data_IF_962194056816
#
_entry.id   IF_962194056816
#
_cell.length_a   1.000
_cell.length_b   1.000
_cell.length_c   1.000
_cell.angle_alpha   90.00
_cell.angle_beta   90.00
_cell.angle_gamma   90.00
#
_symmetry.space_group_name_H-M   'P 1'
#
loop_
_entity.id
_entity.type
_entity.pdbx_description
1 polymer ?
#
# COMPACT_ATOMS: atom_id res chain seq x y z
N UNK A 1 -5.91 24.33 -19.64
CA UNK A 1 -6.17 23.62 -18.08
C UNK A 1 -5.04 24.19 -17.73
N UNK A 2 -5.00 25.29 -16.17
CA UNK A 2 -3.84 25.89 -15.48
C UNK A 2 -4.33 25.12 -14.27
N UNK A 3 -3.49 23.51 -13.61
CA UNK A 3 -3.62 22.75 -12.52
C UNK A 3 -3.23 23.43 -11.62
N UNK A 4 -4.47 23.77 -10.15
CA UNK A 4 -3.73 24.12 -9.36
C UNK A 4 -2.44 23.60 -8.60
N UNK A 5 -1.55 24.74 -8.44
CA UNK A 5 0.12 24.22 -7.84
C UNK A 5 -0.33 23.55 -6.90
N UNK A 6 -0.79 23.75 -5.84
CA UNK A 6 -0.72 23.32 -4.55
C UNK A 6 -1.74 22.03 -4.67
N UNK A 7 -2.71 21.64 -5.14
CA UNK A 7 -3.22 19.90 -5.22
C UNK A 7 -2.26 19.50 -5.70
N UNK A 8 -1.41 20.10 -7.07
CA UNK A 8 -0.37 19.17 -7.64
C UNK A 8 1.03 18.89 -6.62
N UNK A 9 1.36 19.90 -5.84
CA UNK A 9 2.33 19.31 -4.73
C UNK A 9 1.62 17.84 -3.72
N UNK A 10 0.67 18.38 -2.97
CA UNK A 10 -0.20 17.52 -1.97
C UNK A 10 -0.19 15.90 -2.74
N UNK A 11 -0.97 16.07 -4.24
CA UNK A 11 -1.07 14.63 -4.47
C UNK A 11 0.56 13.97 -4.89
N UNK A 12 1.67 14.50 -5.33
CA UNK A 12 2.87 14.27 -5.41
C UNK A 12 3.47 13.80 -4.20
N UNK A 13 3.13 14.36 -2.87
CA UNK A 13 3.41 13.71 -1.53
C UNK A 13 3.00 12.66 -1.08
N UNK A 14 1.44 12.91 -1.76
CA UNK A 14 0.93 11.35 -1.65
C UNK A 14 1.40 10.25 -2.12
N UNK A 15 1.40 10.45 -3.78
CA UNK A 15 2.59 9.60 -4.03
C UNK A 15 3.55 9.25 -3.38
N UNK A 16 4.55 9.79 -2.92
CA UNK A 16 5.93 9.61 -2.10
C UNK A 16 5.80 9.06 -0.86
N UNK A 17 4.94 9.26 0.29
CA UNK A 17 4.26 8.42 1.06
C UNK A 17 4.03 7.15 0.69
N UNK A 18 2.71 7.03 -0.50
CA UNK A 18 2.80 5.55 -0.35
C UNK A 18 3.77 4.67 -1.60
N UNK A 19 4.59 5.90 -2.22
CA UNK A 19 5.83 4.89 -3.02
C UNK A 19 6.67 4.18 -1.63
N UNK A 20 7.23 5.09 -0.66
CA UNK A 20 8.27 4.89 0.69
C UNK A 20 7.12 3.72 1.43
N UNK A 21 5.96 3.55 1.64
CA UNK A 21 5.41 2.76 2.44
C UNK A 21 5.84 1.29 2.37
N UNK A 22 5.88 0.73 1.27
CA UNK A 22 5.74 -0.67 0.63
C UNK A 22 7.36 -0.90 1.43
N UNK A 23 8.85 -0.38 0.93
CA UNK A 23 9.58 -0.42 1.97
C UNK A 23 9.98 -0.51 3.19
N UNK A 24 9.25 0.37 3.98
CA UNK A 24 9.13 0.74 5.47
C UNK A 24 8.10 -0.50 5.99
N UNK A 25 7.21 -1.10 5.70
CA UNK A 25 6.28 -2.33 5.70
C UNK A 25 7.41 -3.52 5.62
N UNK A 26 7.98 -3.72 4.12
CA UNK A 26 8.83 -4.83 3.81
C UNK A 26 10.19 -4.78 5.42
N UNK A 27 10.47 -3.55 6.25
CA UNK A 27 11.44 -3.45 7.37
C UNK A 27 10.80 -3.83 8.39
N UNK A 28 9.40 -3.36 8.63
CA UNK A 28 8.81 -4.13 10.06
C UNK A 28 8.40 -5.57 9.73
N UNK A 29 8.06 -5.62 8.63
CA UNK A 29 7.74 -7.47 8.42
C UNK A 29 8.77 -8.08 8.83
N UNK A 30 10.48 -8.10 8.56
CA UNK A 30 11.46 -8.55 8.07
C UNK A 30 11.98 -8.19 9.78
N UNK A 31 11.52 -7.09 10.58
CA UNK A 31 11.57 -7.54 12.18
C UNK A 31 11.05 -8.64 12.94
N UNK A 32 9.68 -8.26 12.59
CA UNK A 32 8.38 -9.13 13.23
C UNK A 32 8.28 -10.84 12.54
N UNK A 33 9.76 -11.19 12.16
CA UNK A 33 9.54 -12.37 11.91
C UNK A 33 8.75 -12.95 10.82
N UNK A 34 8.70 -11.88 9.86
CA UNK A 34 8.06 -11.95 8.91
C UNK A 34 6.32 -12.30 9.05
N UNK A 35 6.00 -11.67 10.01
CA UNK A 35 4.45 -11.96 10.30
C UNK A 35 4.21 -10.68 9.81
N UNK A 36 2.95 -10.55 9.04
CA UNK A 36 2.22 -9.48 8.13
C UNK A 36 1.60 -8.75 9.42
N UNK A 37 0.97 -9.88 10.27
CA UNK A 37 -0.53 -8.65 10.93
C UNK A 37 0.11 -7.45 12.21
N UNK A 38 1.29 -8.32 13.02
CA UNK A 38 1.81 -7.22 13.49
C UNK A 38 2.47 -5.39 13.36
N UNK A 39 2.68 -5.48 12.07
CA UNK A 39 2.75 -4.15 10.95
C UNK A 39 1.68 -3.78 10.93
N UNK A 40 0.52 -4.54 10.29
CA UNK A 40 -1.09 -4.18 10.35
C UNK A 40 -1.59 -3.40 11.40
N UNK A 41 -1.49 -3.91 12.37
CA UNK A 41 -1.91 -2.81 13.48
C UNK A 41 -0.99 -1.96 13.76
N UNK A 42 0.67 -2.02 13.72
CA UNK A 42 0.73 -0.27 13.87
C UNK A 42 0.24 0.43 12.90
N UNK A 43 0.06 0.08 11.88
CA UNK A 43 -0.49 0.73 10.33
C UNK A 43 -1.93 1.39 10.67
N UNK A 44 -3.00 0.43 12.15
CA UNK A 44 -4.39 0.64 12.37
C UNK A 44 -4.38 1.74 13.24
N UNK A 45 -3.18 1.73 14.06
CA UNK A 45 -2.58 3.11 14.85
C UNK A 45 -2.63 4.38 14.22
N UNK A 46 -1.61 4.23 13.46
CA UNK A 46 -1.12 5.41 12.47
C UNK A 46 -2.27 5.97 11.85
N UNK A 47 -3.40 5.12 11.52
CA UNK A 47 -4.98 5.38 10.79
C UNK A 47 -5.40 6.12 11.59
N UNK A 48 -5.89 5.59 13.24
CA UNK A 48 -6.28 6.29 14.02
C UNK A 48 -5.77 8.09 14.47
N UNK A 49 -4.40 8.01 14.61
CA UNK A 49 -3.30 9.33 15.00
C UNK A 49 -4.04 10.15 14.20
N UNK A 50 -3.77 9.73 12.59
CA UNK A 50 -3.04 10.96 11.39
C UNK A 50 -4.32 11.11 11.12
N UNK A 51 -5.80 10.55 11.14
CA UNK A 51 -7.00 10.87 10.48
C UNK A 51 -7.70 11.58 11.60
N UNK A 52 -7.85 11.69 13.01
CA UNK A 52 -8.39 12.01 13.98
C UNK A 52 -7.60 13.26 13.92
N UNK A 53 -6.16 13.21 14.03
CA UNK A 53 -5.52 15.01 14.32
C UNK A 53 -5.55 15.55 13.28
N UNK A 54 -5.65 14.80 12.08
CA UNK A 54 -5.41 16.00 10.49
C UNK A 54 -6.96 16.14 10.22
N UNK A 55 -8.22 15.54 10.47
CA UNK A 55 -9.25 15.88 10.19
C UNK A 55 -9.85 17.27 11.54
N UNK A 56 -9.55 17.05 12.58
CA UNK A 56 -9.67 17.59 13.55
C UNK A 56 -8.98 18.94 13.41
N UNK A 57 -7.90 18.94 13.08
CA UNK A 57 -6.79 20.17 12.91
C UNK A 57 -7.31 20.83 11.47
N UNK A 58 -8.11 20.22 10.29
CA UNK A 58 -8.52 20.61 9.44
C UNK A 58 -9.79 21.32 9.37
N UNK A 59 -10.60 21.04 10.59
CA UNK A 59 -12.24 21.78 11.00
C UNK A 59 -11.90 22.83 11.37
N UNK A 60 -10.66 22.70 12.63
CA UNK A 60 -10.28 24.02 13.45
C UNK A 60 -10.01 25.45 12.14
N UNK A 61 -8.69 24.73 11.24
CA UNK A 61 -8.30 25.85 10.45
C UNK A 61 -8.92 26.41 9.37
N UNK A 62 -10.31 25.98 9.08
CA UNK A 62 -11.49 26.30 8.15
C UNK A 62 -12.51 26.71 9.23
N UNK A 63 -12.10 26.81 10.57
CA UNK A 63 -13.17 27.30 11.12
C UNK A 63 -14.73 26.77 11.00
N UNK A 64 -14.66 25.78 10.82
CA UNK A 64 -16.16 25.17 11.05
C UNK A 64 -16.19 24.23 12.54
N UNK A 65 -17.73 23.92 12.39
CA UNK A 65 -17.95 23.63 13.80
C UNK A 65 -17.58 21.88 13.72
N UNK A 66 -17.58 21.12 15.42
CA UNK A 66 -17.54 19.46 15.10
C UNK A 66 -18.99 19.02 14.83
N UNK A 67 -20.00 19.71 14.14
CA UNK A 67 -20.98 18.66 14.03
C UNK A 67 -21.14 18.45 12.59
N UNK A 68 -21.50 17.08 12.61
CA UNK A 68 -21.22 15.94 11.76
C UNK A 68 -22.86 16.00 11.04
N UNK A 69 -23.40 15.93 9.95
CA UNK A 69 -24.32 15.19 8.85
C UNK A 69 -24.81 14.04 9.32
N UNK A 70 -25.61 13.41 9.55
CA UNK A 70 -25.93 11.66 9.36
C UNK A 70 -25.25 11.04 8.12
N UNK A 71 -25.79 12.13 7.08
CA UNK A 71 -24.79 11.06 5.61
C UNK A 71 -23.48 11.26 5.22
N UNK A 72 -22.69 12.38 6.12
CA UNK A 72 -21.41 12.97 5.90
C UNK A 72 -20.67 11.97 7.37
N UNK A 73 -21.77 11.44 8.13
CA UNK A 73 -20.63 10.48 9.20
C UNK A 73 -20.62 8.86 8.50
N UNK A 74 -22.06 8.62 7.73
CA UNK A 74 -21.97 7.22 6.65
C UNK A 74 -21.41 7.15 5.56
N UNK A 75 -20.97 8.02 5.16
CA UNK A 75 -20.05 8.81 4.01
C UNK A 75 -18.83 8.77 4.36
N UNK A 76 -18.34 9.10 5.94
CA UNK A 76 -16.85 8.93 5.87
C UNK A 76 -16.60 7.77 6.26
N UNK A 77 -17.30 6.96 7.00
CA UNK A 77 -17.19 5.71 7.85
C UNK A 77 -17.68 4.68 6.82
N UNK A 78 -17.97 4.49 5.41
CA UNK A 78 -17.30 3.94 4.28
C UNK A 78 -16.18 3.66 3.92
N UNK A 79 -16.15 4.99 3.40
CA UNK A 79 -14.62 5.77 3.06
C UNK A 79 -13.38 5.06 3.70
N UNK A 80 -13.69 5.36 4.70
CA UNK A 80 -12.81 4.92 6.32
C UNK A 80 -12.48 3.21 6.10
N UNK A 81 -13.89 2.85 5.59
CA UNK A 81 -13.59 1.39 5.95
C UNK A 81 -13.11 0.55 4.99
N UNK A 82 -13.17 1.10 3.74
CA UNK A 82 -12.45 0.57 2.17
C UNK A 82 -11.47 0.88 2.28
N UNK A 83 -10.93 1.99 3.00
CA UNK A 83 -9.50 2.14 2.95
C UNK A 83 -8.81 1.44 3.93
N UNK A 84 -9.53 1.43 4.91
CA UNK A 84 -8.90 -0.32 6.32
C UNK A 84 -9.06 -1.64 5.62
N UNK A 85 -10.04 -2.18 4.62
CA UNK A 85 -10.33 -3.25 3.94
C UNK A 85 -9.03 -3.47 2.84
N UNK A 86 -8.82 -2.06 2.41
CA UNK A 86 -7.59 -2.00 1.29
C UNK A 86 -6.19 -2.00 1.87
N UNK A 87 -5.92 -2.03 3.33
CA UNK A 87 -4.93 -2.09 3.66
C UNK A 87 -4.66 -3.37 4.23
N UNK A 88 -5.91 -4.41 4.91
CA UNK A 88 -5.60 -5.55 4.99
C UNK A 88 -5.40 -6.48 3.88
N UNK A 89 -6.01 -6.49 2.27
CA UNK A 89 -6.05 -6.80 1.71
C UNK A 89 -4.98 -6.74 1.12
N UNK A 90 -4.00 -5.65 0.75
CA UNK A 90 -2.59 -5.61 0.49
C UNK A 90 -1.70 -6.38 1.03
N UNK A 91 -1.88 -5.98 2.85
CA UNK A 91 -0.63 -7.07 3.96
C UNK A 91 -1.36 -8.26 3.55
N UNK A 92 -2.52 -9.34 3.11
CA UNK A 92 -2.80 -10.69 3.03
C UNK A 92 -1.52 -10.27 1.22
N UNK A 93 -2.28 -9.57 0.70
CA UNK A 93 -1.08 -9.47 -0.89
C UNK A 93 0.02 -10.11 -0.70
N UNK A 94 0.53 -9.20 0.56
CA UNK A 94 2.32 -9.53 0.76
C UNK A 94 2.48 -10.77 1.70
N UNK A 95 1.32 -11.68 2.07
CA UNK A 95 1.30 -12.41 2.99
C UNK A 95 1.48 -14.37 2.21
N UNK A 96 1.33 -13.87 1.12
CA UNK A 96 1.53 -15.00 -0.24
C UNK A 96 1.69 -16.70 0.82
N UNK A 97 0.96 -17.28 0.58
CA UNK A 97 1.25 -18.62 1.29
C UNK A 97 2.42 -19.55 0.58
N UNK A 98 2.56 -19.17 -0.28
CA UNK A 98 3.78 -20.01 -2.01
C UNK A 98 4.76 -19.06 -2.29
N UNK A 99 6.35 -18.77 -1.79
CA UNK A 99 6.99 -18.34 -2.14
C UNK A 99 7.70 -17.18 -1.56
N UNK A 100 8.86 -16.20 -1.29
CA UNK A 100 9.00 -15.24 -1.11
C UNK A 100 8.33 -13.36 -1.74
N UNK A 101 7.53 -13.22 -0.82
CA UNK A 101 6.97 -11.56 -1.19
C UNK A 101 7.37 -10.24 -1.98
N UNK A 102 6.82 -10.53 -3.33
CA UNK A 102 7.16 -9.47 -4.51
C UNK A 102 6.30 -8.37 -4.19
N UNK A 103 6.47 -7.28 -3.20
CA UNK A 103 5.99 -6.19 -2.55
C UNK A 103 6.14 -5.45 -4.44
N UNK A 104 7.23 -5.26 -4.95
CA UNK A 104 7.12 -4.68 -6.21
C UNK A 104 6.44 -5.25 -7.65
N UNK A 105 5.90 -6.35 -7.24
CA UNK A 105 4.75 -6.64 -8.13
C UNK A 105 3.07 -6.18 -7.59
N UNK A 106 2.96 -6.34 -6.76
CA UNK A 106 1.72 -5.59 -5.49
C UNK A 106 1.36 -4.24 -5.86
N UNK A 107 2.61 -2.96 -5.44
CA UNK A 107 2.13 -2.07 -5.68
C UNK A 107 1.80 -1.24 -6.97
N UNK A 108 2.15 -1.88 -7.93
CA UNK A 108 1.68 -1.40 -9.56
C UNK A 108 0.16 -1.68 -9.40
N UNK A 109 0.08 -2.47 -9.33
CA UNK A 109 -1.67 -3.17 -9.56
C UNK A 109 -2.44 -2.75 -8.52
N UNK A 110 -2.12 -2.04 -7.60
CA UNK A 110 -2.80 -1.95 -6.36
C UNK A 110 -3.05 -0.37 -6.90
N UNK A 111 -2.17 0.50 -6.98
CA UNK A 111 -2.23 2.17 -7.35
C UNK A 111 -2.96 2.01 -8.79
N UNK A 112 -2.25 1.57 -9.76
CA UNK A 112 -2.81 1.56 -11.46
C UNK A 112 -4.39 0.89 -11.17
N UNK A 113 -4.68 -0.25 -10.41
CA UNK A 113 -6.01 -0.93 -10.49
C UNK A 113 -6.91 0.01 -9.72
N UNK A 114 -6.38 0.77 -8.56
CA UNK A 114 -6.92 2.09 -8.10
C UNK A 114 -7.91 2.94 -9.08
N UNK A 115 -6.99 3.09 -9.64
CA UNK A 115 -7.21 4.32 -10.81
C UNK A 115 -8.34 3.74 -11.89
N UNK A 116 -7.81 2.02 -12.26
CA UNK A 116 -9.06 1.93 -12.99
C UNK A 116 -10.59 1.98 -12.29
N UNK A 117 -10.06 0.89 -11.06
CA UNK A 117 -12.04 0.63 -10.65
C UNK A 117 -12.30 2.29 -10.29
N UNK A 118 -11.95 3.40 -9.48
CA UNK A 118 -12.27 4.74 -9.71
C UNK A 118 -12.42 5.09 -11.25
N UNK A 119 -12.03 4.78 -11.82
CA UNK A 119 -12.89 5.11 -13.45
C UNK A 119 -14.24 4.51 -13.48
N UNK A 120 -14.36 3.34 -13.52
CA UNK A 120 -15.33 2.65 -13.59
C UNK A 120 -16.62 2.98 -12.65
N UNK A 121 -16.15 2.85 -11.20
CA UNK A 121 -17.15 3.53 -10.54
C UNK A 121 -17.74 4.78 -10.44
N UNK A 122 -17.21 5.59 -11.27
CA UNK A 122 -17.52 7.11 -11.56
C UNK A 122 -18.40 7.02 -12.86
N UNK A 123 -17.99 6.22 -13.58
CA UNK A 123 -18.63 5.95 -15.04
C UNK A 123 -20.28 4.87 -14.72
N UNK A 124 -20.45 4.27 -14.09
CA UNK A 124 -21.69 3.47 -13.42
C UNK A 124 -22.23 3.99 -12.82
N UNK A 125 -21.67 5.68 -12.07
CA UNK A 125 -22.74 6.04 -11.09
C UNK A 125 -23.24 6.84 -11.85
N UNK A 126 -22.30 8.09 -12.87
CA UNK A 126 -23.04 8.75 -14.10
C UNK A 126 -24.09 8.26 -14.28
N UNK A 127 -23.64 6.75 -15.12
CA UNK A 127 -25.05 5.98 -15.86
C UNK A 127 -26.26 6.15 -14.98
N UNK A 128 -26.31 5.91 -13.35
CA UNK A 128 -27.50 6.11 -12.53
C UNK A 128 -28.02 6.97 -12.46
N UNK A 129 -27.33 8.36 -13.57
CA UNK A 129 -27.90 9.52 -12.72
C UNK A 129 -28.39 9.78 -13.92
N UNK A 130 -28.51 9.07 -15.05
CA UNK A 130 -29.23 9.62 -16.16
C UNK A 130 -28.03 10.56 -17.24
N UNK A 131 -26.22 10.93 -16.21
CA UNK A 131 -25.82 11.64 -17.62
C UNK A 131 -25.53 10.94 -18.99
N UNK A 132 -25.30 11.73 -19.62
CA UNK A 132 -25.74 11.08 -21.66
C UNK A 132 -24.37 11.38 -21.48
N UNK A 133 -23.34 12.54 -20.50
CA UNK A 133 -21.65 12.75 -21.09
C UNK A 133 -21.41 11.44 -22.08
N UNK A 134 -20.70 11.28 -22.87
CA UNK A 134 -20.63 10.28 -24.31
C UNK A 134 -19.12 9.91 -23.50
N UNK A 135 -18.82 8.82 -23.20
CA UNK A 135 -17.53 8.21 -22.77
C UNK A 135 -16.75 8.60 -23.79
N UNK A 136 -16.15 9.42 -23.27
CA UNK A 136 -14.48 9.67 -24.25
C UNK A 136 -13.62 8.53 -24.35
N UNK A 137 -13.50 8.09 -25.67
CA UNK A 137 -12.87 6.76 -25.97
C UNK A 137 -11.29 6.84 -25.42
N UNK A 138 -10.92 8.30 -25.08
CA UNK A 138 -9.92 8.29 -24.58
C UNK A 138 -9.77 8.07 -22.80
N UNK A 139 -10.85 7.78 -22.56
CA UNK A 139 -10.76 6.69 -20.89
C UNK A 139 -10.42 5.72 -21.45
N UNK A 140 -10.94 4.82 -22.28
CA UNK A 140 -10.37 3.24 -22.05
C UNK A 140 -8.86 2.84 -22.79
N UNK A 141 -8.31 4.46 -23.38
CA UNK A 141 -6.92 4.50 -23.95
C UNK A 141 -6.22 4.60 -22.60
N UNK A 142 -7.11 5.52 -21.73
CA UNK A 142 -5.92 6.31 -20.56
C UNK A 142 -5.71 4.20 -19.42
N UNK A 143 -7.15 3.46 -19.66
CA UNK A 143 -7.29 2.31 -18.58
C UNK A 143 -6.23 1.20 -19.46
N UNK A 144 -6.27 1.11 -20.78
CA UNK A 144 -5.26 0.03 -21.25
C UNK A 144 -4.07 0.96 -21.09
N UNK A 145 -3.59 2.05 -20.76
CA UNK A 145 -1.77 2.72 -20.92
C UNK A 145 -1.55 2.09 -19.46
N UNK A 146 -3.13 2.41 -18.46
CA UNK A 146 -2.21 2.12 -17.29
C UNK A 146 -1.89 0.73 -16.99
N UNK A 147 -2.73 -0.23 -17.74
CA UNK A 147 -2.74 -1.71 -17.43
C UNK A 147 -1.37 -2.65 -17.95
N UNK A 148 -0.83 -1.84 -19.18
CA UNK A 148 0.63 -1.42 -20.18
C UNK A 148 1.77 -1.04 -19.13
N UNK A 149 1.39 -0.06 -18.12
CA UNK A 149 2.28 0.24 -17.42
C UNK A 149 2.54 -0.40 -16.14
N UNK A 150 1.46 -0.78 -15.23
CA UNK A 150 1.38 -2.04 -14.60
C UNK A 150 2.52 -2.83 -14.55
N UNK A 151 2.25 -3.58 -16.00
CA UNK A 151 2.83 -4.92 -16.08
C UNK A 151 4.79 -4.38 -16.74
N UNK A 152 4.93 -2.84 -17.14
CA UNK A 152 6.45 -2.76 -17.44
C UNK A 152 6.76 -2.14 -16.29
N UNK A 153 6.39 -2.04 -14.80
CA UNK A 153 6.66 -1.36 -13.75
C UNK A 153 7.10 -2.64 -13.32
N UNK A 154 5.94 -3.62 -13.17
CA UNK A 154 5.95 -5.05 -12.31
C UNK A 154 7.33 -5.59 -12.92
N UNK A 155 7.41 -5.49 -14.53
CA UNK A 155 8.47 -6.38 -15.08
C UNK A 155 10.52 -6.00 -14.80
N UNK A 156 10.15 -4.89 -14.80
CA UNK A 156 11.30 -3.73 -15.27
C UNK A 156 11.97 -3.03 -13.68
N UNK A 157 10.51 -3.46 -13.07
CA UNK A 157 11.57 -2.51 -11.51
C UNK A 157 12.65 -3.44 -11.03
N UNK A 158 14.15 -3.13 -10.59
CA UNK A 158 15.00 -3.57 -9.88
C UNK A 158 14.87 -4.12 -8.84
N UNK A 159 15.20 -5.57 -8.34
CA UNK A 159 14.80 -6.53 -7.32
C UNK A 159 16.03 -5.89 -6.76
N UNK A 160 16.24 -5.60 -5.39
CA UNK A 160 17.13 -5.29 -4.34
C UNK A 160 16.61 -6.73 -3.44
N UNK A 161 16.98 -7.70 -3.45
CA UNK A 161 16.71 -9.05 -2.62
C UNK A 161 17.59 -9.07 -1.49
N UNK A 162 17.78 -9.33 -0.21
CA UNK A 162 18.13 -9.65 1.07
C UNK A 162 19.31 -9.75 0.61
N UNK A 163 20.74 -9.11 1.01
CA UNK A 163 21.80 -9.50 0.93
C UNK A 163 21.68 -10.93 1.65
N UNK A 164 22.07 -12.24 1.25
CA UNK A 164 22.98 -13.08 2.22
C UNK A 164 23.81 -12.81 3.27
N UNK A 165 22.96 -12.86 4.21
CA UNK A 165 23.92 -13.18 5.37
C UNK A 165 25.20 -13.58 4.93
N UNK A 166 26.97 -12.44 5.63
CA UNK A 166 27.45 -13.84 5.20
C UNK A 166 28.00 -14.80 6.24
N UNK A 167 27.78 -16.21 5.49
CA UNK A 167 28.08 -17.27 6.06
C UNK A 167 28.88 -17.31 7.30
N UNK A 168 28.08 -17.88 8.65
CA UNK A 168 29.37 -17.38 9.59
C UNK A 168 30.10 -18.76 9.63
N UNK A 169 31.89 -18.71 9.75
CA UNK A 169 32.18 -19.90 9.40
C UNK A 169 32.18 -21.34 9.85
N UNK A 170 31.88 -22.23 9.13
CA UNK A 170 31.47 -23.54 9.95
C UNK A 170 32.86 -23.68 11.00
N UNK A 171 32.63 -23.48 12.05
CA UNK A 171 33.48 -24.16 13.24
C UNK A 171 33.41 -25.68 12.72
N UNK A 172 34.50 -26.22 12.13
CA UNK A 172 35.00 -27.82 11.53
C UNK A 172 35.37 -28.42 13.67
N UNK A 173 34.63 -28.75 14.20
CA UNK A 173 34.62 -29.74 15.67
C UNK A 173 35.54 -30.61 14.57
N UNK A 174 36.25 -31.25 15.00
CA UNK A 174 37.52 -32.00 14.41
C UNK A 174 36.65 -33.51 15.75
N UNK A 175 36.58 -33.88 15.16
CA UNK A 175 36.51 -35.49 15.46
C UNK A 175 38.06 -35.65 15.34
N UNK A 176 38.23 -35.81 16.72
CA UNK A 176 39.42 -37.23 17.55
C UNK A 176 39.49 -37.63 18.53
N UNK A 177 39.11 -38.49 18.81
CA UNK A 177 39.56 -39.85 19.21
C UNK A 177 39.72 -39.40 20.79
N UNK A 178 38.98 -40.60 21.89
CA UNK A 178 38.88 -41.04 22.79
C UNK A 178 40.24 -42.07 22.70
N UNK A 179 41.25 -41.69 23.68
CA UNK A 179 42.55 -42.50 24.35
C UNK A 179 41.60 -43.49 25.39
N UNK A 180 42.26 -44.81 25.36
CA UNK A 180 41.95 -45.87 25.77
C UNK A 180 42.62 -45.88 27.24
N UNK A 181 42.47 -46.12 28.17
CA UNK A 181 42.59 -46.79 29.34
C UNK A 181 43.88 -46.81 29.80
N UNK A 182 45.16 -46.82 30.46
CA UNK A 182 45.72 -47.48 31.36
C UNK A 182 45.64 -46.76 32.50
N UNK A 183 45.39 -47.72 33.35
CA UNK A 183 46.18 -48.24 34.68
C UNK A 183 44.77 -48.53 35.97
#
# INVERSE_FOLDING_TARGET
MKLPMLPVIFASLTALFWGMYGPAIGLARTAEGNNPFKPYVMIGVAYLIWAILGGAGGMVYTKVPFSFSGAGVTWGFIGGSLGAFGALTLTLAMFSFEGKPKPELVMPIVFGGAVTVNAITNLVLGWKQGSSHETSPWLWVGMIGVAASIVVVAVFTPHVGPKSKPAAPTSTVALDETPKSQN
#
